data_IF_166079431376
#
_entry.id   IF_166079431376
#
_cell.length_a   1.000
_cell.length_b   1.000
_cell.length_c   1.000
_cell.angle_alpha   90.00
_cell.angle_beta   90.00
_cell.angle_gamma   90.00
#
_symmetry.space_group_name_H-M   'P 1'
#
loop_
_entity.id
_entity.type
_entity.pdbx_description
1 polymer ?
#
# COMPACT_ATOMS: atom_id res chain seq x y z
N UNK A 1 12.45 17.99 10.62
CA UNK A 1 10.82 17.11 10.69
C UNK A 1 11.46 16.26 11.42
N UNK A 2 12.01 14.99 10.76
CA UNK A 2 12.50 13.80 10.94
C UNK A 2 12.91 14.24 12.77
N UNK A 3 14.48 14.65 12.66
CA UNK A 3 14.97 15.12 14.32
C UNK A 3 13.88 15.37 15.48
N UNK A 4 12.41 16.51 15.01
CA UNK A 4 11.83 16.39 16.05
C UNK A 4 11.00 15.28 16.48
N UNK A 5 10.72 14.46 14.82
CA UNK A 5 9.74 12.97 15.22
C UNK A 5 10.61 12.23 16.74
N UNK A 6 12.25 12.18 15.83
CA UNK A 6 13.19 11.36 16.98
C UNK A 6 12.85 11.98 18.40
N UNK A 7 12.95 13.21 18.40
CA UNK A 7 13.27 13.77 19.73
C UNK A 7 11.77 13.03 20.75
N UNK A 8 10.68 13.60 19.64
CA UNK A 8 9.55 13.35 20.17
C UNK A 8 9.16 11.80 20.74
N UNK A 9 9.72 11.01 20.57
CA UNK A 9 9.54 9.44 20.39
C UNK A 9 10.92 8.96 21.51
N UNK A 10 11.63 9.49 21.64
CA UNK A 10 12.56 8.76 22.93
C UNK A 10 11.55 9.95 23.70
N UNK A 11 11.08 10.84 24.04
CA UNK A 11 10.64 11.42 25.35
C UNK A 11 9.83 10.57 25.16
N UNK A 12 8.67 10.28 25.02
CA UNK A 12 7.90 9.47 25.28
C UNK A 12 7.93 7.85 25.67
N UNK A 13 9.27 7.37 24.84
CA UNK A 13 9.61 5.99 25.66
C UNK A 13 10.36 6.44 27.18
N UNK A 14 11.06 7.69 27.54
CA UNK A 14 11.35 7.70 28.83
C UNK A 14 10.28 8.07 29.80
N UNK A 15 9.40 8.41 29.62
CA UNK A 15 8.08 8.81 30.23
C UNK A 15 7.23 7.15 30.54
N UNK A 16 7.47 6.48 29.59
CA UNK A 16 6.42 5.19 30.02
C UNK A 16 7.58 4.07 30.64
N UNK A 17 9.04 4.46 30.92
CA UNK A 17 9.85 3.74 31.53
C UNK A 17 9.83 3.43 33.16
N UNK A 18 8.93 3.66 33.49
CA UNK A 18 9.17 3.78 35.17
C UNK A 18 9.29 2.19 35.53
N UNK A 19 8.62 1.69 34.60
CA UNK A 19 8.96 0.50 34.94
C UNK A 19 10.01 -0.25 33.69
N UNK A 20 11.04 -0.87 34.02
CA UNK A 20 12.48 -1.16 33.78
C UNK A 20 13.36 -1.08 32.48
N UNK A 21 14.19 -0.69 33.23
CA UNK A 21 15.34 0.95 32.66
C UNK A 21 16.24 -0.36 31.54
N UNK A 22 16.07 -0.90 31.40
CA UNK A 22 16.74 -2.56 30.33
C UNK A 22 16.31 -2.51 28.57
N UNK A 23 15.13 -1.56 28.81
CA UNK A 23 14.68 -1.97 27.00
C UNK A 23 14.48 -0.56 26.58
N UNK A 24 14.55 0.54 26.52
CA UNK A 24 14.23 1.57 25.56
C UNK A 24 14.20 1.53 23.79
N UNK A 25 13.82 1.04 23.32
CA UNK A 25 13.50 0.78 22.01
C UNK A 25 13.54 1.66 21.63
N UNK A 26 14.98 2.20 20.87
CA UNK A 26 14.86 3.30 19.90
C UNK A 26 14.10 3.28 18.37
N UNK A 27 13.57 4.81 18.36
CA UNK A 27 13.02 4.72 16.51
C UNK A 27 13.72 3.57 15.85
N UNK A 28 12.84 3.19 14.65
CA UNK A 28 12.83 2.36 14.13
C UNK A 28 12.81 3.39 12.41
N UNK A 29 13.89 3.37 11.48
CA UNK A 29 13.93 4.35 10.57
C UNK A 29 13.63 3.06 9.67
N UNK A 30 12.69 2.77 9.12
CA UNK A 30 12.41 1.52 7.77
C UNK A 30 12.63 2.43 6.53
N UNK A 31 13.49 2.53 5.81
CA UNK A 31 13.82 2.69 4.34
C UNK A 31 13.27 1.83 3.55
N UNK A 32 12.32 1.95 2.62
CA UNK A 32 12.04 1.21 1.26
C UNK A 32 13.11 0.75 0.47
N UNK A 33 13.78 1.66 -0.39
CA UNK A 33 14.87 1.42 -0.84
C UNK A 33 15.91 0.71 -0.59
N UNK A 34 17.44 0.54 -1.31
CA UNK A 34 18.76 0.50 -0.90
C UNK A 34 19.45 0.84 -0.44
N UNK A 35 20.53 0.67 0.28
CA UNK A 35 21.27 1.30 0.96
C UNK A 35 22.08 2.50 -0.13
N UNK A 36 22.44 2.23 -0.96
CA UNK A 36 22.97 3.34 -1.94
C UNK A 36 22.04 4.38 -2.75
N UNK A 37 20.95 4.49 -2.44
CA UNK A 37 19.98 5.30 -2.63
C UNK A 37 19.70 6.40 -1.93
N UNK A 38 20.58 5.96 -0.78
CA UNK A 38 20.36 6.84 0.99
C UNK A 38 21.62 7.61 0.81
N UNK A 39 22.72 7.58 0.67
CA UNK A 39 23.73 7.84 0.95
C UNK A 39 24.42 9.26 0.37
N UNK A 40 24.03 10.00 1.18
CA UNK A 40 24.39 11.18 2.09
C UNK A 40 23.92 12.31 2.60
N UNK A 41 22.98 11.70 3.21
CA UNK A 41 22.76 12.77 4.57
C UNK A 41 22.14 12.22 6.12
N UNK A 42 22.36 10.30 5.75
CA UNK A 42 21.36 10.01 7.22
C UNK A 42 22.22 9.67 8.27
N UNK A 43 23.55 8.76 8.49
CA UNK A 43 24.28 8.90 9.48
C UNK A 43 24.00 9.95 10.44
N UNK A 44 24.99 10.99 9.81
CA UNK A 44 25.20 12.09 10.55
C UNK A 44 23.76 12.61 11.40
N UNK A 45 22.42 12.69 11.08
CA UNK A 45 21.66 13.48 10.97
C UNK A 45 20.60 12.61 11.91
N UNK A 46 20.91 11.56 12.41
CA UNK A 46 19.62 10.42 13.02
C UNK A 46 20.84 9.97 14.45
N UNK A 47 21.16 10.69 15.16
CA UNK A 47 21.60 10.19 16.14
C UNK A 47 20.49 9.26 17.12
N UNK A 48 20.72 8.14 17.93
CA UNK A 48 19.77 7.37 18.40
C UNK A 48 18.64 7.03 17.86
N UNK A 49 18.64 6.50 16.35
CA UNK A 49 17.60 5.33 16.06
C UNK A 49 18.29 4.24 15.27
N UNK A 50 17.53 3.08 14.57
CA UNK A 50 18.12 2.34 13.94
C UNK A 50 17.88 2.59 12.78
N UNK A 51 18.75 2.18 11.16
CA UNK A 51 17.94 2.53 10.06
C UNK A 51 18.16 0.86 9.58
N UNK A 52 17.02 0.38 9.09
CA UNK A 52 16.86 -0.70 8.32
C UNK A 52 16.52 -0.70 6.80
N UNK A 53 17.13 -1.45 5.64
CA UNK A 53 16.87 -1.10 4.62
C UNK A 53 15.97 -2.09 3.95
N UNK A 54 15.14 -1.76 3.24
CA UNK A 54 13.90 -3.11 2.84
C UNK A 54 14.57 -3.49 1.22
N UNK A 55 15.24 -2.93 0.67
CA UNK A 55 15.74 -2.99 -0.65
C UNK A 55 14.85 -3.04 -1.48
N UNK A 56 13.54 -2.54 -1.54
CA UNK A 56 12.41 -3.07 -2.62
C UNK A 56 13.24 -2.18 -3.90
N UNK A 57 12.76 -2.89 -4.94
CA UNK A 57 12.97 -2.39 -6.56
C UNK A 57 12.46 -0.94 -6.88
N UNK A 58 12.68 -0.54 -7.46
CA UNK A 58 12.49 0.92 -8.16
C UNK A 58 10.97 0.80 -9.02
N UNK A 59 10.76 2.16 -8.99
CA UNK A 59 9.25 1.70 -10.24
C UNK A 59 9.41 1.51 -11.66
N UNK A 60 10.65 1.71 -11.70
CA UNK A 60 11.05 1.23 -13.25
C UNK A 60 11.30 -0.29 -13.15
N UNK A 61 11.82 -1.04 -12.06
CA UNK A 61 12.17 -2.38 -12.01
C UNK A 61 10.60 -3.11 -11.76
N UNK A 62 9.82 -2.91 -11.10
CA UNK A 62 8.61 -2.88 -11.09
C UNK A 62 7.51 -3.01 -12.42
N UNK A 63 7.38 -2.17 -12.90
CA UNK A 63 7.09 -1.82 -14.29
C UNK A 63 7.15 -3.15 -15.40
N UNK A 64 8.73 -2.94 -15.35
CA UNK A 64 9.33 -4.07 -16.54
C UNK A 64 8.84 -5.79 -15.88
N UNK A 65 8.92 -5.79 -14.77
CA UNK A 65 8.27 -7.06 -13.69
C UNK A 65 6.97 -7.28 -14.32
N UNK A 66 6.23 -6.14 -13.91
CA UNK A 66 4.68 -6.42 -14.62
C UNK A 66 4.26 -6.69 -16.60
N UNK A 67 4.82 -6.31 -17.00
CA UNK A 67 5.27 -6.56 -18.68
C UNK A 67 5.61 -7.39 -19.10
N UNK A 68 6.64 -7.93 -18.15
CA UNK A 68 7.20 -9.38 -18.59
C UNK A 68 5.80 -10.00 -18.07
N UNK A 69 5.80 -10.35 -16.69
CA UNK A 69 4.51 -11.27 -16.58
C UNK A 69 2.86 -11.28 -17.30
N UNK A 70 2.51 -9.78 -17.84
CA UNK A 70 1.86 -9.58 -19.07
C UNK A 70 2.04 -10.69 -20.33
N UNK A 71 3.42 -10.54 -20.69
CA UNK A 71 3.84 -11.59 -21.51
C UNK A 71 3.93 -12.61 -21.49
N UNK A 72 4.11 -13.07 -20.05
CA UNK A 72 4.14 -15.00 -19.68
C UNK A 72 2.91 -15.27 -19.62
N UNK A 73 2.01 -14.43 -19.40
CA UNK A 73 0.54 -14.91 -19.28
C UNK A 73 -0.80 -14.80 -20.64
N UNK A 74 -0.03 -14.33 -21.30
CA UNK A 74 -0.48 -14.05 -22.87
C UNK A 74 -0.30 -14.94 -23.89
N UNK A 75 0.40 -15.67 -23.95
CA UNK A 75 1.34 -16.81 -24.36
C UNK A 75 1.42 -17.57 -23.42
N UNK A 76 0.66 -18.79 -22.93
CA UNK A 76 1.07 -19.86 -22.22
C UNK A 76 1.36 -21.15 -22.89
N UNK A 77 2.82 -21.49 -22.48
CA UNK A 77 3.84 -22.53 -23.45
C UNK A 77 4.46 -23.61 -22.18
N UNK A 78 4.84 -24.69 -22.73
CA UNK A 78 5.19 -24.86 -21.70
C UNK A 78 6.10 -25.09 -20.55
N UNK A 79 7.19 -23.95 -20.95
CA UNK A 79 8.16 -23.18 -19.73
C UNK A 79 7.20 -22.22 -19.30
N UNK A 80 5.78 -21.86 -19.64
CA UNK A 80 5.53 -21.01 -18.82
C UNK A 80 5.75 -20.58 -16.88
N UNK A 81 5.80 -21.58 -16.10
CA UNK A 81 6.28 -21.52 -15.01
C UNK A 81 7.40 -20.81 -14.68
N UNK A 82 8.83 -21.12 -15.67
CA UNK A 82 10.25 -20.43 -15.79
C UNK A 82 9.40 -19.20 -16.15
N UNK A 83 8.97 -19.05 -17.31
CA UNK A 83 8.63 -17.52 -17.29
C UNK A 83 7.94 -16.68 -16.35
N UNK A 84 7.43 -17.01 -15.54
CA UNK A 84 6.66 -16.46 -14.67
C UNK A 84 7.83 -16.17 -13.47
N UNK A 85 8.41 -16.86 -13.29
CA UNK A 85 9.45 -16.95 -12.11
C UNK A 85 10.69 -15.95 -12.57
N UNK A 86 10.80 -15.82 -13.36
CA UNK A 86 11.97 -14.68 -14.31
C UNK A 86 11.45 -13.35 -14.18
N UNK A 87 10.48 -12.95 -13.95
CA UNK A 87 9.46 -11.82 -13.82
C UNK A 87 9.82 -10.90 -12.85
N UNK A 88 9.97 -12.20 -11.71
CA UNK A 88 10.32 -11.58 -10.35
C UNK A 88 8.76 -10.94 -9.57
N UNK A 89 8.01 -11.12 -10.43
CA UNK A 89 6.69 -10.46 -9.90
C UNK A 89 6.17 -10.62 -8.44
N UNK A 90 6.40 -12.17 -8.22
CA UNK A 90 5.94 -13.22 -6.79
C UNK A 90 7.09 -12.71 -5.60
N UNK A 91 8.23 -12.16 -6.04
CA UNK A 91 9.45 -11.70 -5.42
C UNK A 91 9.22 -10.93 -4.67
N UNK A 92 8.69 -9.95 -5.67
CA UNK A 92 8.42 -8.57 -5.39
C UNK A 92 7.27 -8.16 -4.32
N UNK A 93 6.25 -9.12 -4.36
CA UNK A 93 5.21 -9.27 -3.33
C UNK A 93 5.70 -9.51 -2.54
N UNK A 94 6.44 -10.85 -2.25
CA UNK A 94 7.44 -11.45 -0.86
C UNK A 94 8.11 -10.37 -0.16
N UNK A 95 8.53 -9.21 -0.95
CA UNK A 95 9.69 -8.52 -0.54
C UNK A 95 8.45 -7.51 0.27
N UNK A 96 7.80 -6.99 -0.73
CA UNK A 96 6.59 -5.92 0.60
C UNK A 96 5.98 -6.39 1.32
N UNK A 97 5.40 -7.80 0.92
CA UNK A 97 4.45 -8.19 2.49
C UNK A 97 5.78 -8.37 4.02
N UNK A 98 6.88 -8.59 3.52
CA UNK A 98 8.35 -9.15 4.31
C UNK A 98 8.58 -7.74 4.88
N UNK A 99 8.57 -6.25 4.42
CA UNK A 99 8.66 -5.04 4.53
C UNK A 99 7.34 -4.25 5.57
N UNK A 100 6.10 -4.51 5.09
CA UNK A 100 5.03 -4.34 6.28
C UNK A 100 4.97 -4.89 7.25
N UNK A 101 5.46 -6.69 7.13
CA UNK A 101 5.64 -7.52 8.53
C UNK A 101 6.58 -7.22 9.44
N UNK A 102 7.69 -6.60 8.90
CA UNK A 102 8.42 -6.06 9.98
C UNK A 102 7.80 -4.67 10.73
N UNK A 103 7.32 -3.86 10.15
CA UNK A 103 6.34 -2.58 11.09
C UNK A 103 5.82 -3.38 12.15
N UNK A 104 4.71 -4.30 11.14
CA UNK A 104 3.90 -4.76 12.20
C UNK A 104 4.80 -5.57 13.72
N UNK A 105 5.44 -6.28 13.51
CA UNK A 105 6.43 -7.07 14.24
C UNK A 105 7.32 -5.76 15.57
N UNK A 106 7.83 -5.09 14.81
CA UNK A 106 8.43 -4.16 15.27
C UNK A 106 6.85 -3.18 16.34
N UNK A 107 6.53 -2.86 16.08
CA UNK A 107 5.30 -1.94 16.16
C UNK A 107 4.18 -2.83 17.49
N UNK A 108 3.94 -3.88 17.44
CA UNK A 108 2.83 -4.52 17.98
C UNK A 108 3.51 -5.73 18.82
N UNK A 109 4.64 -6.38 18.71
CA UNK A 109 5.37 -7.14 19.20
C UNK A 109 6.75 -6.77 20.09
N UNK A 110 7.57 -5.45 19.92
CA UNK A 110 8.54 -5.14 20.46
C UNK A 110 7.92 -3.75 20.85
N UNK A 111 7.05 -3.36 21.15
CA UNK A 111 6.64 -2.18 21.40
C UNK A 111 7.18 -0.38 20.25
N UNK A 112 7.75 -0.55 19.35
CA UNK A 112 8.82 0.02 19.01
C UNK A 112 8.51 0.91 18.01
N UNK A 113 8.71 2.42 18.50
CA UNK A 113 8.40 3.01 17.25
C UNK A 113 9.09 2.92 15.34
N UNK A 114 8.17 3.06 14.88
CA UNK A 114 8.53 3.01 13.35
C UNK A 114 8.50 4.26 12.73
N UNK A 115 9.37 4.79 11.84
CA UNK A 115 8.94 5.37 10.77
C UNK A 115 9.71 5.18 9.28
N UNK A 116 8.33 4.93 8.67
CA UNK A 116 8.60 4.42 7.30
C UNK A 116 9.06 5.79 6.18
N UNK A 117 9.87 5.41 5.54
CA UNK A 117 9.92 6.11 4.40
C UNK A 117 10.87 5.84 3.15
N UNK A 118 10.56 6.40 1.85
CA UNK A 118 11.20 6.09 1.06
C UNK A 118 12.19 7.12 -0.03
N UNK A 119 12.67 7.54 -0.93
CA UNK A 119 12.97 8.42 -1.25
C UNK A 119 12.17 9.90 -1.90
N UNK A 120 11.35 9.57 -1.83
CA UNK A 120 10.15 10.85 -2.34
C UNK A 120 8.81 10.59 -1.79
N UNK A 121 8.67 9.61 -0.86
CA UNK A 121 7.50 9.19 0.05
C UNK A 121 6.12 8.75 -0.42
N UNK A 122 6.07 8.57 -2.02
CA UNK A 122 5.07 8.59 -2.64
C UNK A 122 4.51 7.27 -3.15
N UNK A 123 5.56 6.57 -3.07
CA UNK A 123 5.25 4.98 -3.44
C UNK A 123 5.01 3.94 -3.07
N UNK A 124 6.66 3.34 -2.16
CA UNK A 124 6.83 2.22 -1.60
C UNK A 124 6.27 2.65 -0.02
N UNK A 125 6.43 3.99 0.23
CA UNK A 125 5.64 4.38 1.56
C UNK A 125 4.00 3.94 1.81
N UNK A 126 3.02 4.76 1.53
CA UNK A 126 1.90 4.07 1.38
C UNK A 126 1.89 2.62 1.04
N UNK A 127 2.65 1.84 0.13
CA UNK A 127 2.55 0.14 0.30
C UNK A 127 2.39 -0.41 1.38
N UNK A 128 3.79 0.07 1.89
CA UNK A 128 3.79 -0.43 3.22
C UNK A 128 3.27 0.02 5.05
N UNK A 129 2.80 0.86 4.35
CA UNK A 129 2.00 1.55 5.76
C UNK A 129 0.85 1.05 5.87
N UNK A 130 0.53 0.61 4.54
CA UNK A 130 -1.19 0.45 4.37
C UNK A 130 -1.45 -1.12 4.62
N UNK A 131 -0.37 -2.11 3.95
CA UNK A 131 -0.22 -3.30 4.63
C UNK A 131 -0.58 -3.40 6.24
N UNK A 132 0.80 -2.57 6.63
CA UNK A 132 1.17 -3.05 8.13
C UNK A 132 -0.16 -2.71 8.29
N UNK A 133 -0.96 -1.57 8.39
CA UNK A 133 -1.98 -1.22 8.88
C UNK A 133 -3.61 -2.32 8.61
N UNK A 134 -3.62 -2.73 7.95
CA UNK A 134 -4.82 -3.96 7.18
C UNK A 134 -4.17 -5.00 8.12
N UNK A 135 -3.02 -5.56 8.18
CA UNK A 135 -2.29 -6.29 9.36
C UNK A 135 -2.40 -6.23 10.77
N UNK A 136 -2.53 -4.87 11.44
CA UNK A 136 -2.55 -4.26 12.49
C UNK A 136 -4.12 -4.22 13.23
N UNK A 137 -4.81 -3.45 12.21
CA UNK A 137 -6.26 -3.81 12.34
C UNK A 137 -7.51 -3.55 11.75
N UNK A 138 -7.97 -4.86 12.48
CA UNK A 138 -9.54 -5.36 11.97
C UNK A 138 -10.31 -4.50 11.10
N UNK A 139 -10.45 -3.37 11.63
CA UNK A 139 -11.14 -1.80 10.95
C UNK A 139 -10.70 -1.94 9.35
N UNK A 140 -9.69 -2.09 9.18
CA UNK A 140 -9.05 -1.23 7.71
C UNK A 140 -9.74 -2.98 6.66
N UNK A 141 -9.80 -3.92 7.75
CA UNK A 141 -10.41 -5.23 6.37
C UNK A 141 -12.13 -5.39 6.29
N UNK A 142 -12.48 -3.97 7.00
CA UNK A 142 -14.02 -3.62 6.88
C UNK A 142 -13.92 -2.77 4.91
N UNK A 143 -14.97 -3.05 4.54
CA UNK A 143 -15.53 -2.16 3.22
C UNK A 143 -15.14 -0.83 3.35
N UNK A 144 -15.90 -0.24 4.73
CA UNK A 144 -15.77 0.85 4.77
C UNK A 144 -14.36 1.46 5.05
N UNK A 145 -13.35 0.52 6.25
CA UNK A 145 -12.26 0.86 6.75
C UNK A 145 -11.24 0.91 5.33
N UNK A 146 -11.50 0.06 4.49
CA UNK A 146 -10.64 0.10 3.12
C UNK A 146 -10.64 1.68 2.38
N UNK A 147 -11.95 1.88 2.29
CA UNK A 147 -12.14 2.53 1.65
C UNK A 147 -11.32 4.23 2.10
N UNK A 148 -11.27 4.17 3.74
CA UNK A 148 -11.14 5.12 4.47
C UNK A 148 -9.71 5.44 4.17
N UNK A 149 -8.62 3.90 4.52
CA UNK A 149 -7.30 3.59 4.39
C UNK A 149 -6.68 3.82 3.15
N UNK A 150 -7.59 3.69 1.18
CA UNK A 150 -7.05 4.44 -0.05
C UNK A 150 -7.26 5.81 -0.04
N UNK A 151 -8.23 6.53 0.83
CA UNK A 151 -8.54 7.73 0.62
C UNK A 151 -7.41 8.48 1.31
N UNK A 152 -7.20 7.84 2.26
CA UNK A 152 -6.54 8.75 3.48
C UNK A 152 -4.77 8.55 2.61
N UNK A 153 -4.23 7.32 2.82
CA UNK A 153 -2.74 6.87 2.55
C UNK A 153 -2.46 6.61 1.10
N UNK A 154 -3.70 6.84 0.29
CA UNK A 154 -2.99 6.90 -1.06
C UNK A 154 -2.94 8.52 -1.67
N UNK A 155 -4.81 8.35 -1.88
CA UNK A 155 -5.08 10.04 -2.42
C UNK A 155 -4.60 11.51 -1.49
N UNK A 156 -5.57 11.34 0.00
CA UNK A 156 -4.64 12.57 0.75
C UNK A 156 -3.51 12.54 0.47
N UNK A 157 -2.15 11.65 0.88
CA UNK A 157 -1.18 11.34 0.76
C UNK A 157 -0.19 11.66 -0.28
N UNK A 158 -0.83 11.71 -1.59
CA UNK A 158 -0.23 12.48 -2.95
C UNK A 158 0.37 11.42 -3.55
N UNK A 159 -0.30 9.91 -3.76
CA UNK A 159 0.30 9.00 -4.49
C UNK A 159 0.21 9.73 -5.97
N UNK A 160 1.41 9.57 -6.77
CA UNK A 160 0.75 10.19 -8.12
C UNK A 160 0.29 9.38 -9.35
N UNK A 161 -1.03 8.82 -9.19
CA UNK A 161 -2.10 8.32 -9.63
C UNK A 161 -2.03 8.68 -11.13
N UNK A 162 -2.13 9.74 -11.45
CA UNK A 162 -1.83 10.38 -12.95
C UNK A 162 -0.47 9.81 -13.45
N UNK A 163 0.35 10.51 -13.10
CA UNK A 163 1.82 9.88 -13.91
C UNK A 163 1.58 8.28 -14.30
N UNK A 164 1.81 7.86 -12.78
CA UNK A 164 1.60 6.40 -12.42
C UNK A 164 0.57 5.72 -13.34
N UNK A 165 -0.10 5.67 -13.42
CA UNK A 165 -1.50 5.14 -14.60
C UNK A 165 -1.26 5.87 -15.71
N UNK A 166 -0.38 6.62 -16.51
CA UNK A 166 -0.57 7.34 -17.79
C UNK A 166 -1.85 8.39 -17.71
N UNK A 167 -2.40 8.78 -16.80
CA UNK A 167 -3.22 10.20 -17.05
C UNK A 167 -2.55 11.46 -16.72
N UNK A 168 -1.42 11.53 -16.25
CA UNK A 168 -0.88 12.97 -15.84
C UNK A 168 -0.92 13.63 -16.96
N UNK A 169 -0.33 15.18 -16.69
CA UNK A 169 0.00 16.46 -17.80
C UNK A 169 0.86 15.61 -18.86
N UNK A 170 1.77 14.72 -18.32
CA UNK A 170 2.90 14.17 -19.37
C UNK A 170 2.70 12.51 -19.46
N UNK A 171 1.29 13.03 -19.15
CA UNK A 171 1.08 10.54 -20.01
C UNK A 171 1.74 10.62 -21.61
N UNK A 172 2.34 11.06 -21.87
CA UNK A 172 3.08 10.48 -22.97
C UNK A 172 4.58 9.98 -22.49
N UNK A 173 4.85 10.29 -21.06
CA UNK A 173 6.23 9.91 -20.63
C UNK A 173 6.24 8.41 -20.26
N UNK A 174 6.42 7.58 -20.80
CA UNK A 174 6.26 6.25 -20.13
C UNK A 174 7.20 5.38 -19.17
N UNK A 175 8.17 6.43 -18.80
CA UNK A 175 9.38 6.29 -17.71
C UNK A 175 8.71 6.46 -16.36
N UNK A 176 7.45 7.23 -16.11
CA UNK A 176 6.37 7.66 -14.63
C UNK A 176 5.54 6.76 -14.66
N UNK A 177 5.26 5.80 -15.70
CA UNK A 177 4.75 4.71 -15.56
C UNK A 177 4.66 3.32 -14.41
N UNK A 178 4.18 3.24 -14.21
CA UNK A 178 4.49 1.65 -12.49
C UNK A 178 2.89 1.50 -12.36
N UNK A 179 2.94 0.04 -11.78
CA UNK A 179 1.42 -0.52 -11.34
C UNK A 179 1.43 -0.49 -10.13
N UNK A 180 2.46 0.33 -9.26
CA UNK A 180 2.17 0.54 -7.79
C UNK A 180 1.34 0.24 -7.23
N UNK A 181 -0.41 1.06 -7.03
CA UNK A 181 -1.22 0.21 -6.60
C UNK A 181 -1.59 -0.52 -6.59
N UNK A 182 -1.37 -1.41 -8.09
CA UNK A 182 -1.96 -2.58 -8.28
C UNK A 182 -1.26 -3.94 -7.71
N UNK A 183 0.66 -3.19 -7.62
CA UNK A 183 1.46 -4.11 -6.92
C UNK A 183 0.65 -4.52 -5.58
N UNK A 184 -0.09 -3.40 -4.57
CA UNK A 184 -0.34 -3.61 -3.56
C UNK A 184 -1.68 -4.18 -3.06
N UNK A 185 -2.47 -4.32 -4.03
CA UNK A 185 -3.85 -4.91 -4.43
C UNK A 185 -3.12 -6.18 -4.48
N UNK A 186 -2.49 -6.73 -5.31
CA UNK A 186 -2.44 -7.65 -5.22
C UNK A 186 -1.61 -8.99 -4.12
N UNK A 187 -0.53 -7.79 -2.77
CA UNK A 187 -0.62 -7.76 -1.80
C UNK A 187 -1.74 -8.58 -0.70
N UNK A 188 -2.59 -7.07 -0.87
CA UNK A 188 -3.90 -7.63 -0.24
C UNK A 188 -4.52 -9.02 -0.50
N UNK A 189 -4.98 -9.22 -1.96
CA UNK A 189 -5.06 -10.37 -2.47
C UNK A 189 -4.47 -11.95 -1.73
N UNK A 190 -2.66 -11.55 -1.46
CA UNK A 190 -2.41 -12.21 -1.17
C UNK A 190 -2.85 -12.83 0.71
N UNK A 191 -2.77 -11.35 1.53
CA UNK A 191 -3.39 -11.63 2.54
C UNK A 191 -5.17 -12.52 3.01
N UNK A 192 -5.93 -12.12 2.09
CA UNK A 192 -7.29 -12.74 1.68
C UNK A 192 -6.93 -14.01 1.62
N UNK A 193 -6.27 -14.92 0.87
CA UNK A 193 -5.73 -15.92 0.47
C UNK A 193 -5.71 -16.73 1.87
N UNK A 194 -4.87 -16.00 2.72
CA UNK A 194 -4.09 -16.76 3.68
C UNK A 194 -5.37 -16.67 5.03
N UNK A 195 -6.11 -15.90 4.74
CA UNK A 195 -7.44 -15.93 5.92
C UNK A 195 -8.86 -15.17 5.34
N UNK A 196 -9.41 -15.57 4.57
CA UNK A 196 -10.66 -14.86 3.93
C UNK A 196 -11.52 -15.08 4.87
N UNK A 197 -11.29 -15.29 6.23
CA UNK A 197 -12.80 -14.69 6.87
C UNK A 197 -12.45 -13.80 8.09
N UNK A 198 -11.21 -13.14 7.45
CA UNK A 198 -11.11 -11.87 8.63
C UNK A 198 -10.70 -10.36 7.56
N UNK A 199 -11.56 -11.08 6.47
CA UNK A 199 -12.11 -9.84 5.31
C UNK A 199 -13.37 -9.39 5.14
N UNK A 200 -14.29 -8.53 5.32
CA UNK A 200 -15.48 -8.44 5.07
C UNK A 200 -15.69 -8.58 3.89
N UNK A 201 -14.72 -7.80 2.89
CA UNK A 201 -14.64 -8.04 1.05
C UNK A 201 -13.93 -9.29 0.65
N UNK A 202 -14.19 -9.77 -0.23
CA UNK A 202 -13.36 -11.21 -1.59
C UNK A 202 -12.51 -10.37 -2.30
N UNK A 203 -12.19 -11.11 -3.22
CA UNK A 203 -11.38 -10.84 -4.67
C UNK A 203 -11.86 -10.36 -5.65
N UNK A 204 -13.38 -10.34 -5.74
CA UNK A 204 -14.15 -9.65 -6.40
C UNK A 204 -14.00 -8.13 -6.24
N UNK A 205 -14.35 -7.60 -5.12
CA UNK A 205 -14.18 -6.44 -4.73
C UNK A 205 -13.15 -5.83 -4.98
N UNK A 206 -11.57 -6.41 -4.62
CA UNK A 206 -10.46 -5.92 -5.10
C UNK A 206 -10.42 -5.54 -6.76
N UNK A 207 -10.83 -6.37 -7.60
CA UNK A 207 -11.18 -6.14 -9.03
C UNK A 207 -12.31 -4.78 -9.41
N UNK A 208 -13.38 -5.05 -8.60
CA UNK A 208 -14.26 -4.51 -9.26
C UNK A 208 -14.27 -2.40 -8.39
N UNK A 209 -14.02 -3.18 -7.27
CA UNK A 209 -13.59 -1.38 -6.53
C UNK A 209 -12.91 -0.53 -7.44
N UNK A 210 -11.62 -1.13 -7.99
CA UNK A 210 -10.98 0.02 -8.78
C UNK A 210 -12.05 0.44 -10.39
N UNK A 211 -12.77 -0.49 -10.17
CA UNK A 211 -14.14 -0.21 -11.58
C UNK A 211 -14.89 0.73 -11.38
N UNK A 212 -15.51 1.17 -9.98
CA UNK A 212 -16.00 1.90 -9.23
C UNK A 212 -16.15 3.29 -9.55
N UNK A 213 -17.01 3.90 -9.96
CA UNK A 213 -16.93 5.72 -10.44
C UNK A 213 -17.34 6.43 -8.86
N UNK A 214 -15.40 6.03 -8.16
CA UNK A 214 -15.54 7.00 -6.96
C UNK A 214 -14.42 8.42 -8.33
N UNK A 215 -14.67 9.35 -8.40
CA UNK A 215 -14.66 10.66 -9.41
C UNK A 215 -12.55 10.74 -9.39
N UNK A 216 -11.98 9.46 -8.19
CA UNK A 216 -10.36 9.86 -8.42
C UNK A 216 -9.84 8.01 -9.07
N UNK A 217 -11.13 7.27 -9.48
CA UNK A 217 -10.71 5.84 -9.69
C UNK A 217 -10.79 5.65 -11.34
N UNK A 218 -11.74 6.71 -11.82
CA UNK A 218 -12.20 6.14 -13.68
C UNK A 218 -11.05 6.01 -14.44
N UNK A 219 -9.89 6.24 -13.15
CA UNK A 219 -8.39 5.87 -14.16
C UNK A 219 -8.03 4.64 -14.44
N UNK A 220 -8.80 3.62 -13.46
CA UNK A 220 -8.73 2.20 -13.85
C UNK A 220 -9.81 1.30 -14.84
N UNK A 221 -10.41 2.00 -15.24
CA UNK A 221 -11.36 1.10 -16.22
C UNK A 221 -10.39 0.76 -17.76
N UNK A 222 -9.70 1.99 -17.83
CA UNK A 222 -8.87 2.07 -19.18
C UNK A 222 -7.88 1.34 -18.80
N UNK A 223 -6.74 0.64 -17.88
CA UNK A 223 -5.74 0.11 -17.72
C UNK A 223 -6.14 -1.41 -17.89
N UNK A 224 -7.39 -1.84 -17.85
CA UNK A 224 -7.84 -3.41 -18.14
C UNK A 224 -9.31 -3.76 -18.60
N UNK A 225 -9.89 -2.62 -19.46
CA UNK A 225 -11.06 -3.11 -20.19
C UNK A 225 -10.39 -2.25 -21.22
N UNK A 226 -9.32 -1.98 -21.60
CA UNK A 226 -9.29 -1.22 -23.04
C UNK A 226 -8.69 -3.03 -23.99
N UNK A 227 -9.86 -3.80 -24.17
CA UNK A 227 -10.38 -4.32 -25.44
C UNK A 227 -11.41 -5.22 -25.06
N UNK A 228 -12.40 -3.78 -25.50
CA UNK A 228 -13.68 -4.16 -26.25
C UNK A 228 -14.72 -2.95 -27.05
N UNK A 229 -14.43 -3.33 -28.28
CA UNK A 229 -14.37 -2.37 -29.48
C UNK A 229 -16.49 -1.73 -29.18
N UNK A 230 -16.13 -0.46 -29.85
CA UNK A 230 -17.40 0.38 -29.84
C UNK A 230 -17.95 0.57 -28.91
N UNK A 231 -18.25 2.33 -28.46
CA UNK A 231 -19.14 3.02 -28.34
C UNK A 231 -19.42 4.50 -28.39
N UNK A 232 -19.98 5.02 -29.02
CA UNK A 232 -19.91 6.62 -29.15
C UNK A 232 -19.81 8.04 -28.38
N UNK A 233 -19.02 8.95 -29.04
CA UNK A 233 -19.17 9.86 -28.16
C UNK A 233 -20.67 10.45 -28.22
N UNK A 234 -21.53 10.67 -27.33
CA UNK A 234 -22.25 12.25 -27.31
C UNK A 234 -23.81 11.65 -26.13
N UNK A 235 -23.60 12.29 -25.09
CA UNK A 235 -24.16 13.08 -24.15
C UNK A 235 -23.50 13.31 -23.00
N UNK A 236 -22.81 14.42 -22.74
CA UNK A 236 -22.82 15.32 -21.06
C UNK A 236 -23.41 15.72 -20.59
N UNK A 237 -24.23 15.06 -19.69
CA UNK A 237 -25.22 15.91 -17.94
C UNK A 237 -24.05 15.45 -16.68
N UNK A 238 -24.38 16.67 -16.50
CA UNK A 238 -23.83 16.84 -15.17
C UNK A 238 -24.96 16.86 -13.92
N UNK A 239 -24.44 15.92 -13.26
CA UNK A 239 -25.14 15.75 -11.62
C UNK A 239 -24.52 16.44 -11.06
N UNK A 240 -25.67 17.44 -9.87
CA UNK A 240 -24.71 17.86 -8.44
C UNK A 240 -24.84 16.79 -7.19
N UNK A 241 -24.13 17.12 -6.12
CA UNK A 241 -23.51 16.98 -4.97
C UNK A 241 -24.35 15.32 -4.56
N UNK A 242 -23.38 14.68 -3.85
CA UNK A 242 -23.60 13.46 -3.30
C UNK A 242 -24.09 13.33 -2.22
N UNK A 243 -25.19 12.74 -2.33
CA UNK A 243 -26.47 12.32 -1.26
C UNK A 243 -27.64 11.15 -1.65
N UNK A 244 -27.72 10.27 -2.39
CA UNK A 244 -28.64 9.73 -2.83
C UNK A 244 -28.83 7.97 -3.45
N UNK A 245 -27.43 7.95 -3.35
CA UNK A 245 -27.38 6.51 -3.42
C UNK A 245 -26.42 5.52 -1.69
N UNK A 246 -27.09 5.34 -1.62
CA UNK A 246 -27.28 4.34 -0.19
C UNK A 246 -28.89 3.57 0.44
N UNK A 247 -29.31 2.92 -0.60
CA UNK A 247 -30.33 2.17 -0.50
C UNK A 247 -30.56 1.84 -2.03
N UNK A 248 -30.33 0.45 -1.70
CA UNK A 248 -31.05 -0.72 -3.04
C UNK A 248 -29.66 -1.30 -3.60
N UNK A 249 -29.09 -2.46 -2.94
CA UNK A 249 -28.53 -3.54 -3.57
C UNK A 249 -27.63 -4.52 -2.97
N UNK A 250 -28.38 -5.21 -1.27
CA UNK A 250 -27.72 -5.36 -0.69
C UNK A 250 -28.13 -6.69 -0.54
N UNK A 251 -27.41 -7.75 -1.54
CA UNK A 251 -27.90 -9.21 -1.30
C UNK A 251 -26.83 -9.91 -2.66
N UNK A 252 -25.62 -9.76 -1.94
CA UNK A 252 -24.78 -10.97 -2.53
C UNK A 252 -23.43 -11.67 -2.52
N UNK A 253 -23.15 -9.98 -1.96
CA UNK A 253 -21.39 -10.08 -1.34
C UNK A 253 -20.87 -10.25 0.13
N UNK A 254 -21.75 -11.47 1.09
CA UNK A 254 -21.41 -11.16 2.19
C UNK A 254 -20.78 -12.58 2.96
N UNK A 255 -19.47 -12.99 3.26
CA UNK A 255 -19.29 -13.58 3.91
C UNK A 255 -19.74 -13.27 5.51
N UNK A 256 -20.72 -13.41 5.81
CA UNK A 256 -21.14 -13.44 7.02
C UNK A 256 -20.72 -14.08 8.14
N UNK A 257 -19.93 -13.57 9.32
CA UNK A 257 -19.41 -14.25 10.48
C UNK A 257 -18.08 -12.81 11.24
N UNK A 258 -18.33 -12.20 11.55
CA UNK A 258 -17.60 -11.33 12.40
C UNK A 258 -18.00 -11.46 13.53
N UNK A 259 -16.69 -12.09 14.68
CA UNK A 259 -16.73 -11.77 16.27
C UNK A 259 -16.48 -10.45 16.46
N UNK A 260 -16.67 -9.53 17.08
CA UNK A 260 -16.20 -8.53 17.11
C UNK A 260 -15.12 -8.67 18.75
N UNK A 261 -13.88 -8.48 18.51
CA UNK A 261 -13.21 -7.90 19.06
C UNK A 261 -12.59 -6.91 19.16
N UNK A 262 -12.72 -5.74 20.48
CA UNK A 262 -12.43 -4.54 20.37
C UNK A 262 -10.79 -4.44 21.08
N UNK A 263 -10.28 -3.94 19.51
CA UNK A 263 -9.35 -3.69 19.60
C UNK A 263 -8.51 -2.25 19.90
N UNK A 264 -7.50 -2.06 21.35
CA UNK A 264 -7.22 -0.96 21.53
C UNK A 264 -6.31 -0.55 20.88
N UNK A 265 -6.42 0.90 20.61
CA UNK A 265 -5.32 1.99 20.00
C UNK A 265 -3.72 1.75 20.22
N UNK A 266 -3.41 0.93 18.96
CA UNK A 266 -2.07 0.82 18.26
C UNK A 266 -1.67 1.90 17.50
N UNK A 267 -2.61 2.81 16.92
CA UNK A 267 -1.76 3.83 15.63
C UNK A 267 -1.30 5.00 16.33
N UNK A 268 -0.10 4.81 17.58
CA UNK A 268 0.41 6.31 18.33
C UNK A 268 2.10 5.69 17.86
N UNK A 269 2.31 4.08 17.40
CA UNK A 269 3.77 3.84 17.16
C UNK A 269 4.10 4.22 15.56
N UNK A 270 3.21 4.38 14.85
CA UNK A 270 3.34 4.23 13.01
C UNK A 270 3.54 5.86 12.47
N UNK A 271 4.71 6.16 12.60
CA UNK A 271 5.16 7.19 12.01
C UNK A 271 5.70 7.37 10.43
N UNK A 272 5.38 8.84 9.66
CA UNK A 272 5.64 8.71 8.15
C UNK A 272 6.08 9.93 7.75
N UNK A 273 7.02 10.46 6.91
CA UNK A 273 7.17 11.31 6.25
C UNK A 273 7.01 11.51 4.64
N UNK A 274 6.68 12.35 4.41
CA UNK A 274 6.76 12.87 2.39
C UNK A 274 8.01 13.23 2.09
#
# INVERSE_FOLDING_TARGET
MIQAIINACNHTLTKNSIHDETKSSRLLILHAGSYDTCIENSAKYYTNCDIQFMNLPDIHAINRSAQMLRRANAVQCDNWLSQVTSTRWLQNLSALITAASCVVANVNKDNRPVLVHCSNGRDHTPQIITLAEIMLDSYYRTINGFQILVEREWIQFGHEFGDRCGHGVDANDPNERSPIFLQWLDCIYQLIMENQTAFQFNEIFLVLYPSCSSRNLRIWSDLYLYDTRYMPTDSYHHPSSLSTYGSDNNNNNNNKLTNSTQSNRSSNFLLRIM
#
